data_IF_450427125728
#
_entry.id   IF_450427125728
#
_cell.length_a   1.000
_cell.length_b   1.000
_cell.length_c   1.000
_cell.angle_alpha   90.00
_cell.angle_beta   90.00
_cell.angle_gamma   90.00
#
_symmetry.space_group_name_H-M   'P 1'
#
loop_
_entity.id
_entity.type
_entity.pdbx_description
1 polymer ?
#
# COMPACT_ATOMS: atom_id res chain seq x y z
N UNK A 1 2.91 -1.25 -11.70
CA UNK A 1 1.70 -2.65 -11.16
C UNK A 1 0.79 -3.12 -11.44
N UNK A 2 0.42 -2.48 -12.58
CA UNK A 2 -0.75 -3.20 -13.45
C UNK A 2 -1.08 -4.53 -13.37
N UNK A 3 0.33 -5.10 -13.56
CA UNK A 3 0.18 -6.78 -13.24
C UNK A 3 0.73 -7.39 -12.85
N UNK A 4 0.69 -6.67 -11.26
CA UNK A 4 1.47 -7.46 -9.71
C UNK A 4 0.75 -8.75 -9.69
N UNK A 5 -0.58 -8.72 -9.87
CA UNK A 5 -1.48 -10.39 -9.59
C UNK A 5 -0.43 -11.73 -10.39
N UNK A 6 -0.08 -11.59 -10.89
CA UNK A 6 1.05 -12.42 -12.10
C UNK A 6 2.24 -12.55 -11.16
N UNK A 7 2.81 -11.83 -10.37
CA UNK A 7 3.97 -12.34 -9.71
C UNK A 7 3.04 -12.97 -8.68
N UNK A 8 2.01 -13.13 -8.00
CA UNK A 8 1.56 -13.99 -6.91
C UNK A 8 0.90 -15.27 -7.50
N UNK A 9 1.20 -15.88 -8.78
CA UNK A 9 0.39 -16.96 -9.08
C UNK A 9 1.43 -18.45 -8.50
N UNK A 10 2.42 -17.96 -7.93
CA UNK A 10 3.38 -19.19 -7.74
C UNK A 10 3.13 -18.94 -5.79
N UNK A 11 2.96 -18.37 -5.21
CA UNK A 11 2.62 -18.06 -4.33
C UNK A 11 1.22 -18.61 -4.01
N UNK A 12 0.36 -18.42 -4.67
CA UNK A 12 -1.23 -18.96 -4.66
C UNK A 12 -1.41 -20.27 -4.87
N UNK A 13 -0.25 -20.77 -5.73
CA UNK A 13 -0.02 -22.14 -5.60
C UNK A 13 0.63 -22.86 -4.67
N UNK A 14 1.41 -22.29 -3.81
CA UNK A 14 2.00 -23.04 -2.53
C UNK A 14 1.42 -23.03 -1.26
N UNK A 15 1.18 -24.40 -0.68
CA UNK A 15 0.24 -24.87 0.12
C UNK A 15 0.61 -24.29 1.57
N UNK A 16 -0.82 -24.06 1.84
CA UNK A 16 -0.50 -23.11 3.28
C UNK A 16 -0.22 -21.67 3.32
N UNK A 17 -0.19 -21.35 1.82
CA UNK A 17 -0.21 -20.21 2.04
C UNK A 17 -1.61 -18.54 2.32
N UNK A 18 -1.57 -18.03 2.94
CA UNK A 18 -2.94 -17.72 3.34
C UNK A 18 -2.80 -15.81 3.13
N UNK A 19 -3.62 -15.64 2.22
CA UNK A 19 -3.38 -14.50 1.90
C UNK A 19 -3.87 -13.43 2.55
N UNK A 20 -4.64 -13.82 3.84
CA UNK A 20 -5.05 -12.76 4.57
C UNK A 20 -3.47 -12.44 5.84
N UNK A 21 -3.17 -13.59 6.18
CA UNK A 21 -1.45 -13.56 6.65
C UNK A 21 -0.44 -13.11 6.90
N UNK A 22 -0.31 -14.30 5.22
CA UNK A 22 1.13 -14.22 5.15
C UNK A 22 1.53 -12.67 3.95
N UNK A 23 0.96 -11.61 3.45
CA UNK A 23 0.93 -11.51 2.46
C UNK A 23 0.54 -9.66 2.84
N UNK A 24 1.52 -9.09 2.66
CA UNK A 24 1.34 -7.53 2.43
C UNK A 24 1.64 -6.73 1.94
N UNK A 25 1.20 -5.93 0.75
CA UNK A 25 0.95 -5.36 -0.33
C UNK A 25 1.33 -3.64 -0.30
N UNK A 26 2.19 -3.54 -0.31
CA UNK A 26 2.68 -1.71 -0.25
C UNK A 26 2.34 -0.96 -1.56
N UNK A 27 1.36 0.29 -1.75
CA UNK A 27 0.74 0.63 -2.59
C UNK A 27 1.11 2.20 -2.43
N UNK A 28 1.19 2.83 -3.69
CA UNK A 28 1.04 4.52 -3.10
C UNK A 28 -0.77 4.70 -3.19
N UNK A 29 -1.00 6.05 -2.73
CA UNK A 29 -2.30 6.67 -2.81
C UNK A 29 -2.58 7.67 -2.49
N UNK A 30 -3.02 8.31 -3.56
CA UNK A 30 -3.63 9.98 -4.03
C UNK A 30 -4.90 10.58 -3.02
N UNK A 31 -5.16 9.53 -2.14
CA UNK A 31 -6.44 9.69 -0.87
C UNK A 31 -5.51 10.03 0.25
N UNK A 32 -4.39 10.01 0.43
CA UNK A 32 -3.49 9.81 2.11
C UNK A 32 -2.59 11.05 1.19
N UNK A 33 -2.35 11.75 1.97
CA UNK A 33 -1.39 13.03 1.80
C UNK A 33 -0.09 12.62 1.57
N UNK A 34 0.51 12.94 1.27
CA UNK A 34 2.03 13.02 1.12
C UNK A 34 3.03 12.90 2.57
N UNK A 35 3.53 12.39 2.84
CA UNK A 35 4.32 12.38 4.49
C UNK A 35 3.37 11.66 5.42
N UNK A 36 2.43 10.20 4.78
CA UNK A 36 1.47 9.63 5.86
C UNK A 36 1.73 8.34 5.32
N UNK A 37 1.16 7.64 5.71
CA UNK A 37 1.12 6.39 5.52
C UNK A 37 -0.47 5.58 6.19
N UNK A 38 -0.76 4.26 5.71
CA UNK A 38 -2.11 3.46 7.07
C UNK A 38 -1.81 2.36 5.93
N UNK A 39 -2.04 1.32 7.04
CA UNK A 39 -2.34 -0.25 7.19
C UNK A 39 -3.87 -0.15 7.07
N UNK A 40 -4.20 -1.39 6.41
CA UNK A 40 -5.29 -1.88 6.68
C UNK A 40 -5.36 -3.24 6.27
N UNK A 41 -6.52 -3.96 7.03
CA UNK A 41 -6.47 -5.67 6.33
C UNK A 41 -7.18 -6.11 5.51
N UNK A 42 -8.00 -5.55 4.64
CA UNK A 42 -8.92 -5.43 3.83
C UNK A 42 -9.62 -3.88 3.41
N UNK A 43 -10.15 -4.41 2.09
CA UNK A 43 -10.84 -3.39 1.31
C UNK A 43 -10.18 -3.38 -0.12
N UNK A 44 -11.64 -2.63 -0.90
CA UNK A 44 -11.69 -2.55 -2.32
C UNK A 44 -10.31 -2.08 -3.17
N UNK A 45 -10.21 -2.39 -4.28
CA UNK A 45 -9.25 -1.99 -4.89
C UNK A 45 -8.83 -0.43 -5.41
N UNK A 46 -10.61 0.46 -5.15
CA UNK A 46 -10.53 0.98 -6.03
C UNK A 46 -10.45 1.46 -7.05
N UNK A 47 -9.69 2.36 -7.39
CA UNK A 47 -9.24 3.00 -8.68
C UNK A 47 -7.72 2.53 -8.89
N UNK A 48 -6.83 1.96 -8.00
CA UNK A 48 -5.87 1.28 -7.96
C UNK A 48 -5.46 0.19 -8.91
N UNK A 49 -4.72 0.32 -10.17
CA UNK A 49 -4.77 -0.77 -11.05
C UNK A 49 -3.97 -1.47 -10.75
N UNK A 50 -3.20 -1.29 -9.73
CA UNK A 50 -2.15 -2.64 -9.35
C UNK A 50 -3.13 -3.33 -8.21
N UNK A 51 -3.64 -3.16 -7.38
CA UNK A 51 -4.65 -3.67 -6.32
C UNK A 51 -5.56 -4.42 -6.96
N UNK A 52 -6.30 -3.76 -8.32
CA UNK A 52 -7.19 -4.25 -9.19
C UNK A 52 -6.41 -5.95 -9.79
N UNK A 53 -5.37 -5.86 -10.26
CA UNK A 53 -4.98 -6.66 -10.29
C UNK A 53 -4.34 -7.95 -9.50
N UNK A 54 -4.39 -7.55 -8.36
CA UNK A 54 -3.66 -8.49 -7.23
C UNK A 54 -5.41 -8.84 -6.86
N UNK A 55 -6.23 -8.20 -6.62
CA UNK A 55 -7.74 -8.77 -6.26
C UNK A 55 -7.96 -9.58 -7.41
N UNK A 56 -7.77 -9.69 -8.62
CA UNK A 56 -8.34 -10.47 -9.28
C UNK A 56 -7.47 -11.55 -9.34
N UNK A 57 -6.05 -11.46 -9.22
CA UNK A 57 -4.99 -12.71 -8.64
C UNK A 57 -5.54 -13.90 -7.62
N UNK A 58 -6.01 -13.43 -6.90
CA UNK A 58 -6.10 -13.45 -5.11
C UNK A 58 -7.49 -13.95 -5.41
N UNK A 59 -8.95 -13.28 -5.67
CA UNK A 59 -10.05 -12.83 -5.73
C UNK A 59 -10.59 -13.11 -4.54
N UNK A 60 -10.16 -12.32 -3.76
CA UNK A 60 -10.61 -11.84 -2.89
C UNK A 60 -9.75 -10.26 -2.11
N UNK A 61 -10.62 -9.62 -0.95
CA UNK A 61 -10.28 -8.65 -0.82
C UNK A 61 -9.24 -7.92 0.57
N UNK A 62 -9.44 -9.29 1.28
CA UNK A 62 -8.82 -9.64 2.76
C UNK A 62 -7.79 -9.73 2.46
N UNK A 63 -6.73 -9.38 2.36
CA UNK A 63 -5.07 -8.97 2.22
C UNK A 63 -4.39 -7.87 3.08
N UNK A 64 -3.81 -7.74 3.86
CA UNK A 64 -2.48 -6.66 4.30
C UNK A 64 -2.16 -5.69 3.30
N UNK A 65 -2.67 -4.30 3.47
CA UNK A 65 -1.75 -3.55 2.59
C UNK A 65 -1.07 -2.30 3.31
N UNK A 66 -0.24 -1.55 3.10
CA UNK A 66 0.33 -0.54 3.70
C UNK A 66 0.21 0.47 2.55
N UNK A 67 -0.60 1.61 2.45
CA UNK A 67 -1.00 2.40 1.55
C UNK A 67 0.14 3.95 1.94
N UNK A 68 0.92 4.32 0.62
CA UNK A 68 2.23 4.84 1.13
C UNK A 68 1.24 6.64 0.61
N UNK A 69 1.05 7.83 1.37
CA UNK A 69 0.35 8.35 0.93
C UNK A 69 1.74 9.74 -0.40
N UNK A 70 0.85 9.87 -1.38
CA UNK A 70 1.42 10.51 -2.69
C UNK A 70 0.41 11.71 -2.86
N UNK A 71 -0.42 11.78 -1.89
CA UNK A 71 -1.85 13.17 -2.62
C UNK A 71 -1.27 14.49 -1.92
N UNK A 72 -2.38 15.31 -2.17
CA UNK A 72 -3.61 15.07 -2.69
C UNK A 72 -3.47 15.29 -4.20
N UNK A 73 -4.01 14.45 -5.04
CA UNK A 73 -3.44 14.79 -6.62
C UNK A 73 -4.09 15.50 -7.02
N UNK A 74 -3.28 16.86 -7.82
CA UNK A 74 -3.15 17.86 -8.46
C UNK A 74 -4.72 18.21 -9.07
N UNK A 75 -5.13 19.33 -8.89
CA UNK A 75 -6.63 20.13 -9.87
C UNK A 75 -5.84 20.13 -11.37
N UNK A 76 -4.75 20.56 -11.80
CA UNK A 76 -4.43 20.50 -12.96
C UNK A 76 -4.01 19.30 -13.43
N UNK A 77 -3.48 17.83 -12.95
CA UNK A 77 -3.23 16.59 -13.27
C UNK A 77 -4.15 16.06 -14.51
N UNK A 78 -3.28 15.49 -15.64
CA UNK A 78 -4.42 14.97 -17.14
C UNK A 78 -4.76 13.96 -16.60
N UNK A 79 -4.05 13.02 -15.17
CA UNK A 79 -4.91 11.87 -14.69
C UNK A 79 -3.96 11.69 -13.98
N UNK A 80 -4.35 10.13 -13.31
CA UNK A 80 -3.67 9.86 -12.05
C UNK A 80 -2.18 9.38 -12.42
N UNK A 81 -2.33 8.77 -13.60
CA UNK A 81 -0.89 7.98 -14.31
C UNK A 81 -0.60 8.92 -14.55
N UNK A 82 -0.28 10.07 -15.00
CA UNK A 82 0.57 11.26 -15.16
C UNK A 82 1.14 11.69 -14.08
N UNK A 83 0.07 11.78 -12.69
CA UNK A 83 0.83 12.39 -11.86
C UNK A 83 1.63 11.17 -11.11
N UNK A 84 1.73 10.07 -11.08
CA UNK A 84 2.16 8.92 -10.52
C UNK A 84 3.20 8.80 -10.90
N UNK A 85 3.19 9.05 -12.34
CA UNK A 85 4.80 8.82 -13.02
C UNK A 85 5.28 10.11 -13.24
N UNK A 86 4.95 10.68 -12.56
CA UNK A 86 5.80 12.38 -12.47
C UNK A 86 6.40 12.39 -11.71
N UNK A 87 7.81 13.02 -11.80
CA UNK A 87 9.11 13.14 -10.55
C UNK A 87 8.70 13.79 -9.45
N UNK A 88 9.24 13.28 -8.19
CA UNK A 88 9.30 14.30 -6.51
C UNK A 88 9.71 15.32 -6.62
N UNK A 89 9.53 16.27 -5.96
CA UNK A 89 10.52 17.60 -5.87
C UNK A 89 11.62 17.19 -4.85
N UNK A 90 12.66 17.76 -4.75
CA UNK A 90 13.55 17.48 -3.19
C UNK A 90 12.39 17.64 -1.79
N UNK A 91 11.70 18.57 -1.85
CA UNK A 91 11.12 18.53 -0.38
C UNK A 91 10.28 17.47 -0.32
N UNK A 92 9.69 17.09 -1.57
CA UNK A 92 8.37 15.25 -1.57
C UNK A 92 9.46 14.45 -1.26
N UNK A 93 10.83 13.98 -2.14
CA UNK A 93 11.43 13.34 -1.54
C UNK A 93 12.07 13.27 -0.44
N UNK A 94 12.10 13.85 0.31
CA UNK A 94 12.75 14.50 1.41
C UNK A 94 11.35 13.75 2.72
N UNK A 95 10.26 13.88 2.60
CA UNK A 95 9.41 13.71 3.45
C UNK A 95 9.23 11.99 2.74
N UNK A 96 8.97 11.59 1.79
CA UNK A 96 9.18 10.36 1.97
C UNK A 96 10.06 9.49 2.78
N UNK A 97 11.29 9.79 2.11
CA UNK A 97 12.56 9.52 3.58
C UNK A 97 12.28 9.52 4.61
N UNK A 98 11.62 10.41 5.25
CA UNK A 98 10.89 10.49 6.43
C UNK A 98 10.44 9.99 6.82
N UNK A 99 9.89 8.98 5.85
CA UNK A 99 8.69 7.78 6.26
C UNK A 99 8.99 6.51 6.23
N UNK A 100 10.24 6.33 5.71
CA UNK A 100 11.49 4.79 5.65
C UNK A 100 11.19 4.23 6.83
N UNK A 101 11.51 4.76 7.97
CA UNK A 101 11.95 4.49 9.30
C UNK A 101 10.55 3.98 10.05
N UNK A 102 10.00 4.70 9.62
CA UNK A 102 8.41 4.30 10.64
C UNK A 102 7.69 3.45 9.68
N UNK A 103 7.62 3.26 8.61
CA UNK A 103 7.38 2.39 7.33
C UNK A 103 8.01 0.59 7.98
N UNK A 104 8.78 0.67 7.99
CA UNK A 104 9.82 -0.02 7.95
C UNK A 104 9.68 -0.89 9.43
N UNK A 105 9.22 -0.12 10.70
CA UNK A 105 8.89 -0.15 12.25
C UNK A 105 7.13 -0.90 12.03
N UNK A 106 6.76 0.04 10.99
CA UNK A 106 5.47 -1.06 10.95
C UNK A 106 5.21 -2.60 10.14
N UNK A 107 5.70 -3.03 9.21
CA UNK A 107 6.26 -3.72 8.63
C UNK A 107 6.91 -5.05 9.64
N UNK A 108 7.81 -4.54 10.40
CA UNK A 108 8.49 -5.66 11.70
C UNK A 108 7.13 -5.90 12.72
N UNK A 109 6.26 -4.77 13.02
CA UNK A 109 5.14 -5.09 13.30
C UNK A 109 4.16 -6.22 12.89
N UNK A 110 3.71 -5.92 11.71
CA UNK A 110 3.15 -6.78 11.05
C UNK A 110 3.60 -8.33 10.89
N UNK A 111 4.89 -8.55 10.92
CA UNK A 111 5.75 -9.65 10.76
C UNK A 111 5.64 -10.21 12.23
N UNK A 112 5.63 -9.39 13.16
CA UNK A 112 5.68 -10.11 14.62
C UNK A 112 4.35 -10.63 14.98
N UNK A 113 3.51 -9.90 15.15
CA UNK A 113 2.38 -9.37 15.70
C UNK A 113 1.11 -9.24 14.70
N UNK A 114 1.23 -8.86 13.45
CA UNK A 114 -0.13 -9.41 12.38
C UNK A 114 -0.92 -8.14 12.28
N UNK A 115 -1.45 -7.68 11.36
CA UNK A 115 -1.87 -6.45 10.55
C UNK A 115 -3.27 -5.72 11.48
N UNK A 116 -3.58 -6.44 12.56
CA UNK A 116 -4.89 -5.93 13.60
C UNK A 116 -3.51 -4.96 14.94
N UNK A 117 -2.44 -5.51 15.04
CA UNK A 117 -1.33 -5.00 15.94
C UNK A 117 -0.61 -3.64 15.34
N UNK A 118 -0.41 -4.03 14.07
CA UNK A 118 0.06 -3.00 13.34
C UNK A 118 -0.42 -1.95 12.98
N UNK A 119 -2.24 -2.13 12.26
CA UNK A 119 -2.91 -1.18 12.62
C UNK A 119 -3.10 0.00 13.89
N UNK A 120 -3.12 -0.70 14.95
CA UNK A 120 -3.38 -0.20 16.01
C UNK A 120 -2.37 0.89 16.46
N UNK A 121 -0.67 0.08 16.21
CA UNK A 121 -0.09 0.92 16.66
C UNK A 121 0.75 1.54 15.90
N UNK A 122 0.17 1.72 14.58
CA UNK A 122 0.79 2.41 13.59
C UNK A 122 0.10 3.68 12.96
N UNK A 123 -1.07 3.42 12.95
CA UNK A 123 -2.19 4.10 12.18
C UNK A 123 -2.46 5.03 12.82
N UNK A 124 -1.47 6.65 13.24
CA UNK A 124 -1.55 7.56 13.61
C UNK A 124 -2.69 8.39 12.39
N UNK A 125 -3.78 8.52 13.45
CA UNK A 125 -4.50 9.65 12.48
C UNK A 125 -3.88 10.72 12.30
N UNK A 126 -3.35 11.43 11.27
CA UNK A 126 -3.30 12.60 10.83
C UNK A 126 -3.85 14.10 11.43
N UNK A 127 -4.96 13.81 11.87
CA UNK A 127 -6.05 14.44 12.92
C UNK A 127 -6.62 15.23 11.64
#
# INVERSE_FOLDING_TARGET
>A
MNRSGAALASLRAHPGFDPAGDLLILVDDVAIPLGTFRLRGAGSAGGHNGLKSIEGALQRQDYARLRIGVGPLPADASGLSDFVLGGFTEEESRQLDDLLDPMADAVETWVAEGIERAMSRHNRSPA
#
